data_IF_463323736096
#
_entry.id   IF_463323736096
#
_cell.length_a   1.000
_cell.length_b   1.000
_cell.length_c   1.000
_cell.angle_alpha   90.00
_cell.angle_beta   90.00
_cell.angle_gamma   90.00
#
_symmetry.space_group_name_H-M   'P 1'
#
loop_
_entity.id
_entity.type
_entity.pdbx_description
1 polymer ?
#
# COMPACT_ATOMS: atom_id res chain seq x y z
N UNK A 1 21.12 6.97 -11.73
CA UNK A 1 21.11 7.88 -10.71
C UNK A 1 20.93 7.41 -9.47
N UNK A 2 22.45 7.79 -9.04
CA UNK A 2 22.78 7.39 -7.46
C UNK A 2 21.81 8.28 -6.50
N UNK A 3 21.37 7.62 -5.60
CA UNK A 3 20.48 8.72 -4.38
C UNK A 3 21.73 8.86 -3.84
N UNK A 4 21.76 10.51 -3.26
CA UNK A 4 22.25 11.36 -2.75
C UNK A 4 22.45 11.16 -0.99
N UNK A 5 23.90 10.63 -1.04
CA UNK A 5 23.70 10.19 0.18
C UNK A 5 23.28 11.23 1.75
N UNK A 6 22.33 9.66 1.79
CA UNK A 6 21.21 9.94 3.19
C UNK A 6 20.33 9.64 2.67
N UNK A 7 19.12 9.30 1.82
CA UNK A 7 18.08 9.61 0.94
C UNK A 7 18.00 7.83 1.60
N UNK A 8 17.18 7.53 2.53
CA UNK A 8 16.72 6.08 2.94
C UNK A 8 15.72 5.59 2.64
N UNK A 9 15.73 4.75 1.25
CA UNK A 9 14.56 4.31 1.06
C UNK A 9 14.16 2.74 0.96
N UNK A 10 12.80 2.01 1.47
CA UNK A 10 12.92 1.10 1.56
C UNK A 10 11.46 -0.17 1.03
N UNK A 11 11.59 -0.84 0.95
CA UNK A 11 10.05 -2.28 0.82
C UNK A 11 9.64 -2.90 1.49
N UNK A 12 9.14 -4.08 1.40
CA UNK A 12 9.05 -5.16 2.81
C UNK A 12 9.95 -6.33 1.93
N UNK A 13 10.67 -6.77 2.96
CA UNK A 13 11.09 -8.16 3.04
C UNK A 13 10.31 -9.07 2.25
N UNK A 14 11.14 -9.74 1.19
CA UNK A 14 10.52 -10.87 0.62
C UNK A 14 9.40 -10.56 -0.28
N UNK A 15 8.89 -9.33 -0.49
CA UNK A 15 8.23 -8.89 -1.22
C UNK A 15 7.94 -8.96 -2.92
N UNK A 16 6.83 -9.04 -3.42
CA UNK A 16 6.89 -8.77 -5.31
C UNK A 16 7.72 -7.31 -5.19
N UNK A 17 7.75 -6.29 -4.40
CA UNK A 17 8.21 -4.91 -5.01
C UNK A 17 9.60 -5.14 -4.83
N UNK A 18 10.44 -5.59 -3.61
CA UNK A 18 11.75 -6.39 -3.52
C UNK A 18 12.58 -7.65 -4.28
N UNK A 19 11.51 -8.16 -5.38
CA UNK A 19 11.79 -8.94 -5.86
C UNK A 19 12.02 -8.53 -7.13
N UNK A 20 11.23 -7.61 -7.23
CA UNK A 20 11.43 -6.60 -8.73
C UNK A 20 12.29 -5.81 -8.59
N UNK A 21 12.50 -4.76 -7.55
CA UNK A 21 13.63 -4.24 -6.94
C UNK A 21 15.00 -4.50 -7.89
N UNK A 22 15.13 -5.97 -7.17
CA UNK A 22 16.22 -6.76 -7.01
C UNK A 22 16.49 -7.09 -8.63
N UNK A 23 15.24 -7.71 -9.07
CA UNK A 23 15.75 -7.76 -10.62
C UNK A 23 15.62 -6.89 -11.90
N UNK A 24 15.47 -5.60 -11.87
CA UNK A 24 15.20 -4.34 -12.75
C UNK A 24 16.24 -3.45 -12.28
N UNK A 25 16.46 -3.26 -10.80
CA UNK A 25 17.27 -2.22 -10.41
C UNK A 25 18.39 -2.55 -9.02
N UNK A 26 19.31 -3.32 -9.58
CA UNK A 26 20.18 -3.68 -8.54
C UNK A 26 20.62 -3.33 -7.43
N UNK A 27 21.51 -1.79 -8.13
CA UNK A 27 22.15 -1.13 -6.84
C UNK A 27 20.90 0.02 -6.35
N UNK A 28 19.80 0.06 -6.49
CA UNK A 28 18.74 0.28 -5.39
C UNK A 28 18.62 -0.29 -4.90
N UNK A 29 18.46 -1.63 -5.44
CA UNK A 29 17.94 -3.16 -3.84
C UNK A 29 19.29 -3.21 -2.94
N UNK A 30 20.32 -2.88 -3.59
CA UNK A 30 21.92 -2.61 -2.60
C UNK A 30 21.64 -2.21 -1.34
N UNK A 31 21.30 -0.67 -1.97
CA UNK A 31 20.92 0.28 -0.77
C UNK A 31 19.89 0.49 -0.10
N UNK A 32 18.37 -0.38 -0.54
CA UNK A 32 17.61 -0.34 -0.05
C UNK A 32 17.62 -1.28 1.15
N UNK A 33 18.26 -2.65 1.03
CA UNK A 33 18.60 -3.64 1.57
C UNK A 33 18.71 -3.45 3.09
N UNK A 34 19.14 -2.31 3.69
CA UNK A 34 19.78 -1.71 5.04
C UNK A 34 18.31 -1.18 5.27
N UNK A 35 17.14 -0.48 4.88
CA UNK A 35 16.37 -0.01 5.43
C UNK A 35 15.14 -0.60 5.11
N UNK A 36 14.50 -1.74 4.65
CA UNK A 36 13.52 -2.52 4.37
C UNK A 36 13.01 -2.27 5.43
N UNK A 37 11.67 -3.16 5.25
CA UNK A 37 10.96 -3.12 6.76
C UNK A 37 10.30 -5.00 6.28
N UNK A 38 10.23 -5.65 7.87
CA UNK A 38 9.12 -6.74 7.37
C UNK A 38 7.72 -6.83 7.55
N UNK A 39 7.36 -5.66 7.73
CA UNK A 39 5.58 -5.30 7.28
C UNK A 39 5.07 -4.12 6.36
N UNK A 40 4.10 -3.81 5.58
CA UNK A 40 3.71 -2.96 5.35
C UNK A 40 3.27 -1.49 6.39
N UNK A 41 2.94 -2.00 7.42
CA UNK A 41 2.49 -1.11 8.30
C UNK A 41 3.67 -0.78 9.25
N UNK A 42 5.04 -1.59 9.27
CA UNK A 42 6.57 -1.09 9.92
C UNK A 42 6.75 -0.27 8.75
N UNK A 43 7.02 -0.54 7.56
CA UNK A 43 7.61 0.90 6.76
C UNK A 43 6.87 2.04 6.74
N UNK A 44 5.40 1.88 6.55
CA UNK A 44 4.44 3.25 7.04
C UNK A 44 5.07 3.89 8.80
N UNK A 45 5.38 3.53 9.64
CA UNK A 45 5.54 3.94 11.04
C UNK A 45 7.18 4.53 10.55
N UNK A 46 8.28 3.79 9.42
CA UNK A 46 9.60 3.64 9.74
C UNK A 46 9.41 5.84 8.80
N UNK A 47 7.97 5.85 8.00
CA UNK A 47 8.43 7.17 7.31
C UNK A 47 8.07 8.12 8.09
N UNK A 48 7.01 7.98 9.60
CA UNK A 48 6.61 8.61 10.23
C UNK A 48 7.39 8.87 11.77
N UNK A 49 8.09 8.52 11.70
CA UNK A 49 9.05 8.50 12.71
C UNK A 49 9.90 9.97 13.19
N UNK A 50 9.73 10.15 14.41
CA UNK A 50 10.90 11.10 15.04
C UNK A 50 11.93 10.90 15.31
N UNK A 51 13.09 10.78 14.93
CA UNK A 51 13.43 11.35 13.34
C UNK A 51 13.06 9.77 12.30
N UNK A 52 13.00 10.47 11.23
CA UNK A 52 12.53 9.46 10.26
C UNK A 52 13.28 8.79 9.82
N UNK A 53 12.88 7.22 10.38
CA UNK A 53 13.78 6.54 9.54
C UNK A 53 13.78 6.38 8.08
N UNK A 54 12.86 6.07 7.25
CA UNK A 54 12.80 6.40 5.81
C UNK A 54 12.23 7.64 4.95
N UNK A 55 12.85 7.85 4.30
CA UNK A 55 12.60 9.11 3.80
C UNK A 55 11.54 8.79 2.40
N UNK A 56 11.52 7.25 2.01
CA UNK A 56 10.54 7.38 0.67
C UNK A 56 10.28 5.51 1.27
N UNK A 57 9.36 4.87 1.03
CA UNK A 57 8.82 3.49 0.79
C UNK A 57 8.26 3.00 -0.18
N UNK A 58 8.12 2.02 -0.66
CA UNK A 58 8.09 1.22 -2.14
C UNK A 58 7.66 0.00 -1.66
N UNK A 59 5.94 0.12 -2.32
CA UNK A 59 4.83 -1.31 -2.08
C UNK A 59 3.85 -1.14 -2.98
N UNK A 60 2.98 -2.22 -3.37
CA UNK A 60 2.08 -2.08 -3.73
C UNK A 60 1.36 -0.81 -3.70
N UNK A 61 1.03 -0.18 -4.85
CA UNK A 61 -0.39 0.63 -4.62
C UNK A 61 -1.41 0.78 -3.48
N UNK A 62 -2.06 -0.62 -3.86
CA UNK A 62 -3.38 -0.80 -3.07
C UNK A 62 -3.02 -0.73 -1.51
N UNK A 63 -1.98 -1.35 -1.22
CA UNK A 63 -1.63 -1.43 -0.13
C UNK A 63 -0.61 0.12 0.89
N UNK A 64 -0.45 0.73 -0.51
CA UNK A 64 -0.27 1.97 0.01
C UNK A 64 -1.66 2.78 0.30
N UNK A 65 -2.53 2.67 -0.45
CA UNK A 65 -3.52 3.74 -1.13
C UNK A 65 -4.46 3.52 0.36
N UNK A 66 -4.61 1.99 1.20
CA UNK A 66 -5.03 1.99 1.86
C UNK A 66 -4.32 2.48 3.42
N UNK A 67 -3.01 2.33 3.54
CA UNK A 67 -2.09 2.84 4.51
C UNK A 67 -2.63 4.52 4.73
N UNK A 68 -2.60 5.33 3.50
CA UNK A 68 -3.36 6.67 3.58
C UNK A 68 -4.24 7.12 3.34
N UNK A 69 -5.19 6.02 3.32
CA UNK A 69 -6.90 6.08 3.58
C UNK A 69 -7.14 6.10 5.20
N UNK A 70 -6.12 5.51 6.15
CA UNK A 70 -6.88 5.51 7.12
C UNK A 70 -6.00 5.65 7.87
N UNK A 71 -4.85 7.08 7.36
CA UNK A 71 -4.20 7.88 8.37
C UNK A 71 -4.70 9.24 8.69
N UNK A 72 -4.78 9.05 9.86
CA UNK A 72 -5.55 10.28 10.53
C UNK A 72 -4.91 11.92 10.51
N UNK A 73 -3.22 11.51 10.41
CA UNK A 73 -2.65 12.85 10.97
C UNK A 73 -2.52 13.28 9.40
N UNK A 74 -2.74 12.46 8.26
CA UNK A 74 -2.50 13.20 6.88
C UNK A 74 -1.42 13.71 6.49
N UNK A 75 -0.24 12.83 7.21
CA UNK A 75 1.49 12.86 7.03
C UNK A 75 1.51 11.90 5.59
N UNK A 76 0.89 11.12 5.15
CA UNK A 76 1.08 10.18 4.03
C UNK A 76 0.24 10.82 3.29
N UNK A 77 1.21 10.52 1.76
CA UNK A 77 0.74 10.58 0.19
C UNK A 77 1.18 9.82 0.00
N UNK A 78 0.49 8.95 -1.46
CA UNK A 78 1.28 8.44 -2.73
C UNK A 78 1.97 9.38 -3.62
N UNK A 79 3.01 9.01 -4.15
CA UNK A 79 3.81 9.54 -4.94
C UNK A 79 3.89 8.75 -6.63
N UNK A 80 4.42 9.64 -7.56
CA UNK A 80 4.51 8.99 -8.61
C UNK A 80 3.77 7.64 -10.52
N UNK A 81 4.44 8.03 -11.00
CA UNK A 81 3.79 6.98 -12.17
C UNK A 81 3.82 5.76 -11.48
N UNK A 82 2.78 4.51 -11.92
CA UNK A 82 2.66 3.27 -11.59
C UNK A 82 3.70 2.81 -12.58
N UNK A 83 4.67 2.02 -11.86
CA UNK A 83 6.36 1.64 -12.81
C UNK A 83 6.48 -0.04 -12.75
N UNK A 84 5.29 -0.73 -12.26
CA UNK A 84 5.07 -2.19 -12.15
C UNK A 84 3.63 -1.87 -12.19
N UNK A 85 3.34 -3.07 -13.09
CA UNK A 85 1.59 -3.57 -13.51
C UNK A 85 1.73 -5.26 -12.27
N UNK A 86 1.06 -4.90 -11.62
CA UNK A 86 0.82 -6.47 -10.57
C UNK A 86 -0.68 -6.08 -10.28
N UNK A 87 -1.07 -7.86 -10.38
CA UNK A 87 -2.72 -8.34 -10.05
C UNK A 87 -2.58 -9.00 -9.20
N UNK A 88 -3.36 -9.53 -8.42
CA UNK A 88 -3.69 -10.06 -7.19
C UNK A 88 -5.15 -11.65 -8.00
N UNK A 89 -4.54 -12.53 -7.87
CA UNK A 89 -4.97 -13.88 -8.17
C UNK A 89 -5.89 -14.69 -7.66
N UNK A 90 -6.39 -16.00 -7.69
CA UNK A 90 -7.08 -17.16 -7.06
C UNK A 90 -6.21 -17.86 -7.32
N UNK A 91 -4.99 -18.47 -6.26
CA UNK A 91 -4.02 -19.70 -6.78
C UNK A 91 -5.32 -21.09 -6.49
N UNK A 92 -4.81 -21.85 -7.45
CA UNK A 92 -5.69 -23.08 -7.81
C UNK A 92 -4.36 -24.33 -8.10
N UNK A 93 -4.55 -25.15 -7.05
CA UNK A 93 -3.88 -26.69 -8.18
C UNK A 93 -3.74 -26.61 -9.47
N UNK A 94 -2.59 -26.80 -10.21
CA UNK A 94 -2.78 -27.54 -11.07
C UNK A 94 -3.48 -28.15 -12.03
N UNK A 95 -4.17 -27.85 -13.44
CA UNK A 95 -5.39 -28.24 -13.82
C UNK A 95 -6.44 -28.81 -12.88
N UNK A 96 -6.87 -27.76 -12.19
CA UNK A 96 -8.16 -27.43 -11.05
C UNK A 96 -9.26 -27.60 -12.39
N UNK A 97 -10.54 -28.20 -12.10
CA UNK A 97 -11.56 -28.02 -12.55
C UNK A 97 -12.43 -27.28 -12.43
N UNK A 98 -12.18 -26.50 -11.53
CA UNK A 98 -12.72 -24.79 -11.34
C UNK A 98 -11.93 -24.23 -11.74
N UNK A 99 -10.88 -23.68 -12.64
CA UNK A 99 -9.93 -22.87 -13.19
C UNK A 99 -10.88 -22.18 -14.21
N UNK A 100 -11.95 -22.53 -15.14
CA UNK A 100 -12.56 -21.93 -15.70
C UNK A 100 -13.87 -21.54 -15.36
N UNK A 101 -14.49 -21.98 -14.03
CA UNK A 101 -15.69 -21.36 -13.69
C UNK A 101 -15.50 -20.67 -12.91
N UNK A 102 -14.29 -20.60 -12.22
CA UNK A 102 -14.06 -19.46 -11.16
C UNK A 102 -13.23 -18.20 -11.84
N UNK A 103 -12.64 -18.23 -13.14
CA UNK A 103 -12.27 -17.15 -13.76
C UNK A 103 -13.36 -16.73 -14.75
N UNK A 104 -14.48 -17.23 -15.10
CA UNK A 104 -15.85 -16.56 -15.59
C UNK A 104 -16.31 -15.78 -14.39
N UNK A 105 -16.14 -16.13 -13.17
CA UNK A 105 -16.78 -15.68 -12.11
C UNK A 105 -16.73 -14.50 -11.83
N UNK A 106 -15.12 -14.17 -11.55
CA UNK A 106 -14.35 -12.85 -11.26
C UNK A 106 -14.41 -12.20 -12.47
N UNK A 107 -14.47 -12.28 -13.55
CA UNK A 107 -15.09 -11.45 -14.90
C UNK A 107 -16.18 -10.87 -14.58
N UNK A 108 -17.49 -11.54 -14.27
CA UNK A 108 -18.63 -11.14 -14.31
C UNK A 108 -18.52 -10.04 -13.42
N UNK A 109 -18.06 -10.77 -11.74
CA UNK A 109 -18.14 -9.50 -10.88
C UNK A 109 -17.11 -8.11 -11.10
N UNK A 110 -16.11 -8.12 -12.09
CA UNK A 110 -15.33 -7.18 -12.53
C UNK A 110 -16.05 -6.67 -13.66
N UNK A 111 -16.92 -6.93 -13.92
CA UNK A 111 -18.07 -6.24 -15.28
C UNK A 111 -19.21 -5.72 -14.73
N UNK A 112 -19.58 -6.65 -13.90
CA UNK A 112 -20.74 -6.02 -13.13
C UNK A 112 -20.97 -4.48 -12.17
N UNK A 113 -19.22 -3.96 -12.18
CA UNK A 113 -19.29 -3.28 -10.49
C UNK A 113 -18.62 -4.03 -9.50
N UNK A 114 -19.36 -5.08 -9.11
CA UNK A 114 -19.32 -5.31 -7.90
C UNK A 114 -17.70 -5.05 -6.86
N UNK A 115 -16.32 -5.80 -7.55
CA UNK A 115 -15.93 -5.49 -7.26
C UNK A 115 -15.21 -4.21 -6.67
N UNK A 116 -15.37 -2.66 -7.88
CA UNK A 116 -15.77 -1.57 -7.29
C UNK A 116 -16.58 -0.97 -6.16
N UNK A 117 -17.45 -1.82 -5.81
CA UNK A 117 -18.44 -1.92 -4.72
C UNK A 117 -17.33 -2.16 -3.60
N UNK A 118 -16.68 -3.27 -3.80
CA UNK A 118 -16.25 -3.68 -2.62
C UNK A 118 -14.58 -2.69 -2.38
N UNK A 119 -14.41 -2.08 -3.56
CA UNK A 119 -13.06 -1.46 -3.46
C UNK A 119 -13.58 -0.06 -2.67
N UNK A 120 -14.49 0.91 -2.95
CA UNK A 120 -15.50 1.27 -1.86
C UNK A 120 -15.46 1.18 -0.46
N UNK A 121 -16.18 0.02 -0.24
CA UNK A 121 -16.64 -0.37 1.12
C UNK A 121 -15.42 -0.51 2.04
N UNK A 122 -14.07 -0.90 1.54
CA UNK A 122 -12.82 -1.04 1.85
C UNK A 122 -12.26 -0.72 2.15
N UNK A 123 -11.48 0.76 1.12
CA UNK A 123 -11.07 1.59 0.89
C UNK A 123 -11.18 3.53 1.08
N UNK A 124 -12.60 3.14 1.05
CA UNK A 124 -13.13 4.45 1.06
C UNK A 124 -13.06 5.17 2.93
N UNK A 125 -12.00 5.37 2.96
CA UNK A 125 -11.84 6.21 4.66
C UNK A 125 -11.64 7.57 4.53
N UNK A 126 -12.43 8.11 5.77
CA UNK A 126 -12.60 9.78 5.66
C UNK A 126 -11.43 10.67 4.73
N UNK A 127 -11.96 11.37 3.93
CA UNK A 127 -10.80 12.20 3.83
C UNK A 127 -9.81 13.49 4.26
N UNK A 128 -8.90 13.39 4.60
CA UNK A 128 -8.17 13.86 5.30
C UNK A 128 -8.60 15.64 5.94
N UNK A 129 -8.84 15.81 6.76
CA UNK A 129 -9.31 17.48 7.45
C UNK A 129 -10.47 17.52 7.98
N UNK A 130 -10.98 15.84 7.73
CA UNK A 130 -12.63 16.00 8.30
C UNK A 130 -13.06 15.24 9.47
N UNK A 131 -12.64 14.49 9.58
CA UNK A 131 -11.67 13.94 11.24
C UNK A 131 -11.83 14.97 12.35
N UNK A 132 -11.37 15.82 12.28
CA UNK A 132 -10.49 17.13 13.52
C UNK A 132 -12.19 17.99 13.72
N UNK A 133 -12.70 17.61 12.92
CA UNK A 133 -14.69 18.20 13.25
C UNK A 133 -15.47 17.25 13.98
N UNK A 134 -14.82 15.61 13.68
CA UNK A 134 -16.09 15.23 13.93
C UNK A 134 -16.04 14.70 15.86
N UNK A 135 -14.38 14.90 16.08
CA UNK A 135 -14.28 14.65 17.75
C UNK A 135 -14.40 16.40 18.82
N UNK A 136 -14.72 17.07 17.93
CA UNK A 136 -15.11 18.69 18.47
C UNK A 136 -16.45 18.50 18.77
N UNK A 137 -17.25 17.68 18.51
CA UNK A 137 -18.65 18.25 18.39
C UNK A 137 -19.32 17.12 19.75
N UNK A 138 -18.55 16.22 19.98
CA UNK A 138 -19.22 15.17 20.91
C UNK A 138 -18.72 15.25 22.37
N UNK A 139 -18.31 16.58 22.72
CA UNK A 139 -18.17 17.16 24.06
C UNK A 139 -18.85 17.65 25.08
N UNK A 140 -20.14 17.51 25.36
CA UNK A 140 -20.91 17.60 26.45
C UNK A 140 -20.72 17.39 27.74
N UNK A 141 -19.82 18.11 28.56
CA UNK A 141 -19.68 18.28 29.84
C UNK A 141 -20.69 18.82 30.57
N UNK A 142 -21.35 18.11 31.48
CA UNK A 142 -22.14 19.17 32.29
C UNK A 142 -21.48 19.26 33.61
N UNK A 143 -21.67 19.97 34.42
CA UNK A 143 -21.18 21.06 35.67
C UNK A 143 -21.45 20.28 36.49
#
# INVERSE_FOLDING_TARGET
HHPSQGFRVGTVWESSAEAYIKKSFPDLHAHMRRHSAPTTPHGVAMLTSDPPKLNAFIMDKSLLDYEVSIDADCKLLTVGKPFAMEGYGIGLPQNSPLTSNLSEFISRYKSSGFIDLLHDKWYRMVPCGKRVLADAAGGHRPL
#
